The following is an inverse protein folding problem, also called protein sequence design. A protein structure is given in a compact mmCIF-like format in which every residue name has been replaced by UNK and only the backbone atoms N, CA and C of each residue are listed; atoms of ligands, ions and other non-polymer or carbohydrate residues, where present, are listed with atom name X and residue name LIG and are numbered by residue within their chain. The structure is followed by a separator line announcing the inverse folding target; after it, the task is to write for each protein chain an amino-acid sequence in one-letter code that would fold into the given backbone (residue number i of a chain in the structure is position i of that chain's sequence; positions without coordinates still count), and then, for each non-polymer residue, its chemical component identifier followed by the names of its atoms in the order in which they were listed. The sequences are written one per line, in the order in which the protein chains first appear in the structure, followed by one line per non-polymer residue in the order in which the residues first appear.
data_IF_591605624170
#
_entry.id   IF_591605624170
#
_cell.length_a   1.000
_cell.length_b   1.000
_cell.length_c   1.000
_cell.angle_alpha   90.00
_cell.angle_beta   90.00
_cell.angle_gamma   90.00
#
_symmetry.space_group_name_H-M   'P 1'
#
loop_
_entity.id
_entity.type
_entity.pdbx_description
1 polymer ?
#
# COMPACT_ATOMS: atom_id res chain seq x y z
N UNK A 1 -27.42 34.93 -23.87
CA UNK A 1 -26.57 34.26 -22.74
C UNK A 1 -26.19 32.79 -23.42
N UNK A 2 -25.30 32.53 -23.19
CA UNK A 2 -25.10 30.82 -23.91
C UNK A 2 -24.87 30.41 -22.08
N UNK A 3 -25.86 29.14 -22.40
CA UNK A 3 -25.95 27.66 -20.94
C UNK A 3 -24.68 27.26 -21.08
N UNK A 4 -24.11 27.27 -19.90
CA UNK A 4 -22.47 26.67 -19.67
C UNK A 4 -22.81 25.12 -20.48
N UNK A 5 -21.76 24.37 -20.79
CA UNK A 5 -21.82 23.03 -21.22
C UNK A 5 -21.44 22.25 -20.27
N UNK A 6 -22.17 21.31 -19.55
CA UNK A 6 -22.19 20.49 -18.38
C UNK A 6 -20.89 19.69 -19.14
N UNK A 7 -19.76 19.90 -18.70
CA UNK A 7 -18.59 18.45 -19.12
C UNK A 7 -18.62 17.36 -17.70
N UNK A 8 -19.23 16.21 -18.30
CA UNK A 8 -19.65 15.47 -17.43
C UNK A 8 -18.09 15.09 -16.94
N UNK A 9 -17.72 14.85 -15.73
CA UNK A 9 -17.00 14.64 -15.07
C UNK A 9 -17.00 13.01 -15.59
N UNK A 10 -16.08 12.42 -16.16
CA UNK A 10 -15.51 10.49 -16.66
C UNK A 10 -15.19 10.69 -14.97
N UNK A 11 -16.46 9.64 -14.18
CA UNK A 11 -15.81 9.19 -13.39
C UNK A 11 -15.36 7.40 -14.04
N UNK A 12 -13.96 7.42 -13.28
CA UNK A 12 -13.41 6.54 -14.42
C UNK A 12 -13.75 5.16 -12.63
N UNK A 13 -14.99 5.05 -12.67
CA UNK A 13 -15.20 3.83 -11.71
C UNK A 13 -14.64 2.52 -12.83
N UNK A 14 -13.76 1.73 -11.92
CA UNK A 14 -13.56 0.40 -12.21
C UNK A 14 -14.57 -0.60 -11.57
N UNK A 15 -15.35 -0.34 -12.75
CA UNK A 15 -16.84 -1.62 -12.61
C UNK A 15 -16.00 -3.32 -12.39
N UNK A 16 -15.44 -3.84 -11.50
CA UNK A 16 -15.79 -4.47 -11.09
C UNK A 16 -16.68 -5.52 -11.19
N UNK A 17 -16.87 -5.95 -12.09
CA UNK A 17 -18.50 -6.97 -11.88
C UNK A 17 -18.54 -7.83 -10.97
N UNK A 18 -18.93 -8.40 -9.98
CA UNK A 18 -19.12 -9.27 -8.91
C UNK A 18 -18.72 -10.36 -9.27
N UNK A 19 -18.79 -11.05 -10.77
CA UNK A 19 -18.45 -12.22 -10.91
C UNK A 19 -17.25 -12.00 -12.30
N UNK A 20 -16.28 -10.61 -12.11
CA UNK A 20 -15.20 -10.86 -12.67
C UNK A 20 -14.30 -11.82 -12.12
N UNK A 21 -13.63 -12.38 -12.86
CA UNK A 21 -12.71 -13.67 -12.01
C UNK A 21 -11.13 -13.35 -13.40
N UNK A 22 -9.93 -12.67 -12.49
CA UNK A 22 -8.93 -12.81 -13.07
C UNK A 22 -8.35 -13.48 -13.64
N UNK A 23 -7.45 -13.86 -14.95
CA UNK A 23 -6.86 -14.79 -15.63
C UNK A 23 -6.02 -15.27 -14.58
N UNK A 24 -5.99 -17.18 -14.68
CA UNK A 24 -5.15 -17.69 -13.58
C UNK A 24 -4.23 -17.79 -14.02
N UNK A 25 -3.69 -17.31 -15.43
CA UNK A 25 -2.27 -17.61 -15.93
C UNK A 25 -1.70 -16.35 -15.81
N UNK A 26 -1.39 -15.61 -14.78
CA UNK A 26 -0.56 -14.24 -14.33
C UNK A 26 0.69 -14.61 -15.21
N UNK A 27 0.84 -13.36 -16.18
CA UNK A 27 1.81 -12.87 -16.68
C UNK A 27 2.99 -12.22 -15.84
N UNK A 28 4.18 -12.85 -16.34
CA UNK A 28 5.33 -11.72 -15.16
C UNK A 28 5.79 -10.78 -16.08
N UNK A 29 6.05 -9.46 -15.34
CA UNK A 29 6.00 -8.21 -15.80
C UNK A 29 7.27 -7.56 -16.11
N UNK A 30 8.18 -8.60 -14.70
CA UNK A 30 9.18 -8.02 -13.91
C UNK A 30 9.96 -8.93 -13.38
N UNK A 31 11.28 -9.41 -13.51
CA UNK A 31 11.91 -10.19 -13.00
C UNK A 31 11.44 -11.52 -13.80
N UNK A 32 11.71 -12.43 -13.06
CA UNK A 32 11.26 -13.67 -13.50
C UNK A 32 12.71 -14.89 -13.92
N UNK A 33 13.72 -13.91 -14.08
CA UNK A 33 15.07 -14.57 -14.15
C UNK A 33 15.77 -15.52 -13.33
N UNK A 34 15.27 -15.61 -11.69
CA UNK A 34 15.08 -16.40 -10.68
C UNK A 34 15.78 -15.11 -9.63
N UNK A 35 15.84 -15.10 -8.21
CA UNK A 35 16.43 -14.70 -7.24
C UNK A 35 18.22 -13.76 -7.50
N UNK A 36 17.93 -12.92 -7.01
CA UNK A 36 19.24 -12.16 -6.83
C UNK A 36 19.05 -10.96 -7.48
N UNK A 37 20.61 -9.98 -7.73
CA UNK A 37 20.80 -8.57 -8.06
C UNK A 37 21.01 -7.87 -9.11
N UNK A 38 21.18 -8.79 -9.93
CA UNK A 38 20.81 -8.53 -11.63
C UNK A 38 19.97 -7.95 -12.15
N UNK A 39 20.01 -6.66 -12.93
CA UNK A 39 19.09 -6.27 -13.70
C UNK A 39 17.69 -6.56 -14.49
N UNK A 40 17.76 -7.93 -14.70
CA UNK A 40 16.68 -8.62 -15.25
C UNK A 40 16.02 -9.90 -13.87
N UNK A 41 16.55 -9.45 -12.48
CA UNK A 41 15.98 -10.53 -11.66
C UNK A 41 15.57 -9.36 -10.37
N UNK A 42 14.96 -10.38 -9.35
CA UNK A 42 14.61 -9.54 -7.88
C UNK A 42 15.08 -10.43 -7.11
N UNK A 43 15.45 -9.85 -5.61
CA UNK A 43 15.43 -10.22 -4.67
C UNK A 43 14.07 -9.92 -3.41
N UNK A 44 13.26 -10.60 -3.10
CA UNK A 44 12.23 -10.58 -1.96
C UNK A 44 11.26 -9.16 -2.57
N UNK A 45 10.74 -9.56 -3.85
CA UNK A 45 9.74 -7.70 -4.00
C UNK A 45 8.82 -7.96 -3.24
N UNK A 46 8.73 -6.32 -2.80
CA UNK A 46 7.20 -6.51 -1.30
C UNK A 46 6.56 -5.71 -1.65
N UNK A 47 6.12 -4.85 -2.08
CA UNK A 47 5.34 -3.51 -2.83
C UNK A 47 5.55 -2.79 -4.14
N UNK A 48 5.08 -2.94 -4.79
CA UNK A 48 4.76 -1.83 -6.32
C UNK A 48 3.88 -1.50 -6.42
N UNK A 49 4.19 -0.15 -7.49
CA UNK A 49 3.24 0.74 -8.17
C UNK A 49 3.37 0.57 -9.33
N UNK A 50 2.09 0.83 -10.44
CA UNK A 50 2.00 0.69 -11.55
C UNK A 50 1.48 1.99 -11.84
N UNK A 51 2.38 2.98 -12.97
CA UNK A 51 2.01 4.69 -13.16
C UNK A 51 0.96 4.22 -14.60
N UNK A 52 0.25 5.39 -15.40
CA UNK A 52 -0.52 5.43 -16.29
C UNK A 52 0.25 4.88 -17.35
N UNK A 53 1.43 4.81 -17.82
CA UNK A 53 2.43 4.21 -18.66
C UNK A 53 2.60 2.87 -18.94
N UNK A 54 2.12 2.14 -17.76
CA UNK A 54 1.75 0.90 -17.14
C UNK A 54 3.63 0.52 -17.06
N UNK A 55 4.40 1.46 -16.16
CA UNK A 55 5.42 1.14 -16.07
C UNK A 55 5.36 0.96 -14.50
N UNK A 56 6.16 -0.03 -14.15
CA UNK A 56 5.77 -0.88 -12.45
C UNK A 56 7.12 -0.48 -11.86
N UNK A 57 7.18 0.27 -10.84
CA UNK A 57 7.96 0.62 -9.50
C UNK A 57 7.25 -0.36 -8.86
N UNK A 58 8.90 -1.45 -8.10
CA UNK A 58 8.98 -2.01 -7.25
C UNK A 58 9.98 -1.64 -6.23
N UNK A 59 9.72 -2.27 -4.88
CA UNK A 59 10.43 -2.01 -3.83
C UNK A 59 10.77 -3.63 -3.54
N UNK A 60 11.85 -3.64 -4.05
CA UNK A 60 12.80 -5.00 -4.09
C UNK A 60 13.93 -5.34 -3.20
N UNK A 61 13.36 -5.43 -1.89
CA UNK A 61 13.61 -4.87 -0.42
C UNK A 61 15.32 -6.06 0.07
N UNK A 62 15.29 -7.16 -0.65
CA UNK A 62 16.14 -7.95 -0.90
C UNK A 62 17.32 -7.73 -1.26
N UNK A 63 17.89 -6.64 -1.99
CA UNK A 63 18.14 -5.50 -2.68
C UNK A 63 17.88 -4.47 -2.23
N UNK A 64 19.16 -3.45 -1.62
CA UNK A 64 18.24 -1.98 -1.33
C UNK A 64 17.93 -1.06 -2.12
N UNK A 65 17.30 -1.04 -2.97
CA UNK A 65 16.94 -0.30 -4.27
C UNK A 65 15.27 -0.14 -4.56
N UNK A 66 14.84 0.33 -5.34
CA UNK A 66 13.25 0.52 -6.14
C UNK A 66 14.42 0.36 -7.35
N UNK A 67 13.39 -0.26 -8.04
CA UNK A 67 13.77 -0.67 -9.71
C UNK A 67 12.21 -0.33 -10.16
N UNK A 68 12.27 0.51 -11.72
CA UNK A 68 11.24 0.44 -12.58
C UNK A 68 11.33 -0.65 -13.65
N UNK A 69 10.13 -1.19 -14.15
CA UNK A 69 9.99 -1.75 -15.40
C UNK A 69 9.06 -1.23 -15.98
N UNK A 70 9.65 -0.35 -17.28
CA UNK A 70 8.78 -0.42 -18.55
C UNK A 70 8.02 -1.13 -19.25
N UNK A 71 6.90 -0.93 -19.53
CA UNK A 71 5.83 -1.83 -20.22
C UNK A 71 6.65 -2.59 -21.13
N UNK A 72 7.07 -4.36 -21.42
CA UNK A 72 7.12 -4.82 -22.25
C UNK A 72 8.90 -4.85 -21.93
N UNK A 73 9.69 -4.06 -21.05
CA UNK A 73 11.04 -3.97 -20.62
C UNK A 73 11.37 -5.53 -20.10
N UNK A 74 12.63 -5.94 -20.65
CA UNK A 74 13.43 -7.44 -19.85
C UNK A 74 14.32 -7.29 -18.87
N UNK A 75 14.44 -6.06 -18.66
CA UNK A 75 15.72 -5.57 -17.53
C UNK A 75 14.74 -4.07 -16.70
N UNK A 76 15.16 -3.88 -15.37
CA UNK A 76 15.14 -2.76 -14.93
C UNK A 76 15.59 -1.62 -14.85
N UNK A 77 15.25 -0.36 -14.36
CA UNK A 77 16.31 0.39 -14.17
C UNK A 77 16.22 0.63 -12.85
N UNK A 78 17.30 1.29 -12.13
CA UNK A 78 17.17 1.63 -10.65
C UNK A 78 17.11 2.79 -10.38
N UNK A 79 15.92 3.47 -9.85
CA UNK A 79 15.26 4.58 -9.64
C UNK A 79 15.89 5.09 -8.15
N UNK A 80 16.08 4.33 -6.92
CA UNK A 80 16.68 4.75 -5.87
C UNK A 80 17.36 3.79 -5.35
N UNK A 81 17.87 3.84 -4.22
CA UNK A 81 19.32 3.30 -3.67
C UNK A 81 20.39 2.88 -4.72
N UNK A 82 20.51 1.43 -4.26
CA UNK A 82 21.37 0.86 -4.86
C UNK A 82 22.54 1.27 -4.40
N UNK A 83 23.07 2.06 -3.36
CA UNK A 83 24.35 2.44 -3.41
C UNK A 83 24.64 1.55 -1.96
N UNK A 84 24.24 0.13 -1.55
CA UNK A 84 24.78 -0.84 -0.47
C UNK A 84 23.02 -0.56 0.25
N UNK A 85 23.55 -1.33 1.42
CA UNK A 85 22.42 -1.10 2.65
C UNK A 85 22.92 0.07 3.01
N UNK A 86 21.28 0.63 4.03
CA UNK A 86 22.76 1.68 5.08
C UNK A 86 21.36 2.53 5.46
N UNK A 87 21.45 3.84 5.75
CA UNK A 87 20.71 5.27 6.40
C UNK A 87 21.02 6.22 6.04
N UNK A 88 22.22 6.44 4.60
CA UNK A 88 22.31 7.73 3.90
C UNK A 88 21.89 7.87 3.03
N UNK A 89 21.63 9.38 2.86
CA UNK A 89 20.62 9.60 1.81
C UNK A 89 20.81 9.12 0.89
N UNK A 90 21.43 8.57 0.28
CA UNK A 90 21.75 8.37 -1.28
C UNK A 90 21.73 5.89 -0.71
N UNK A 91 21.49 5.57 0.23
CA UNK A 91 21.05 4.63 0.68
C UNK A 91 19.49 4.21 1.35
N UNK A 92 19.08 3.44 0.56
CA UNK A 92 18.13 2.30 1.49
C UNK A 92 18.09 1.16 2.38
N UNK A 93 17.36 0.87 3.22
CA UNK A 93 17.36 -0.33 3.93
C UNK A 93 15.79 -0.88 4.20
N UNK A 94 15.63 -2.25 3.52
CA UNK A 94 14.46 -3.22 3.44
C UNK A 94 13.23 -2.31 3.06
N UNK A 95 13.81 -1.88 1.70
CA UNK A 95 12.48 -0.62 1.33
C UNK A 95 11.27 -1.66 1.18
N UNK A 96 9.87 -1.56 1.93
CA UNK A 96 8.81 -2.25 1.55
C UNK A 96 7.48 -1.72 0.76
N UNK A 97 7.59 -0.84 0.31
CA UNK A 97 6.74 -0.21 -0.69
C UNK A 97 7.14 1.15 -0.95
N UNK A 98 6.39 1.30 -2.03
CA UNK A 98 6.74 2.27 -3.34
C UNK A 98 5.15 2.95 -3.79
N UNK A 99 5.66 4.20 -4.06
CA UNK A 99 4.46 4.75 -4.64
C UNK A 99 4.96 5.89 -5.58
N UNK A 100 4.39 6.58 -6.32
CA UNK A 100 5.06 7.83 -7.16
C UNK A 100 4.07 8.82 -7.13
N UNK A 101 4.23 10.07 -6.99
CA UNK A 101 3.74 11.28 -6.72
C UNK A 101 3.89 11.95 -7.85
N UNK A 102 3.00 12.18 -8.85
CA UNK A 102 2.95 12.49 -10.12
C UNK A 102 3.10 13.65 -9.68
N UNK A 103 2.71 15.34 -9.12
CA UNK A 103 2.79 16.40 -9.17
C UNK A 103 3.89 16.50 -8.89
N UNK A 104 5.25 16.08 -8.64
CA UNK A 104 6.10 16.48 -8.30
C UNK A 104 7.25 15.50 -8.65
N UNK A 105 6.86 14.57 -9.68
CA UNK A 105 7.72 13.97 -10.17
C UNK A 105 9.05 12.68 -9.11
N UNK A 106 8.36 12.46 -8.34
CA UNK A 106 9.19 11.78 -7.35
C UNK A 106 8.41 10.15 -7.22
N UNK A 107 9.33 9.83 -6.51
CA UNK A 107 8.79 8.43 -6.15
C UNK A 107 8.83 8.57 -4.02
N UNK A 108 7.66 7.96 -3.63
CA UNK A 108 7.74 8.01 -2.07
C UNK A 108 7.74 6.47 -1.62
N UNK A 109 8.83 6.23 -0.76
CA UNK A 109 9.55 4.96 -0.61
C UNK A 109 9.60 5.14 1.16
N UNK A 110 8.87 3.73 0.84
CA UNK A 110 8.52 3.17 2.65
C UNK A 110 10.17 2.19 3.12
N UNK A 111 10.78 2.89 4.16
CA UNK A 111 12.37 2.50 4.16
C UNK A 111 12.27 2.01 5.32
N UNK A 112 12.11 0.73 5.36
CA UNK A 112 11.48 0.00 7.23
C UNK A 112 12.32 0.09 8.08
N UNK A 113 13.00 -0.58 7.59
CA UNK A 113 14.78 -0.60 8.76
C UNK A 113 15.41 0.53 9.20
N UNK A 114 14.85 1.56 8.42
CA UNK A 114 15.51 2.87 8.68
C UNK A 114 14.36 3.76 9.27
N UNK A 115 13.25 3.14 9.75
CA UNK A 115 12.18 3.81 10.54
C UNK A 115 12.10 4.98 9.38
N UNK A 116 11.68 5.34 8.03
CA UNK A 116 11.48 6.21 7.99
C UNK A 116 10.55 6.66 6.29
N UNK A 117 9.92 7.31 5.98
CA UNK A 117 9.19 7.65 4.62
C UNK A 117 10.43 8.35 3.84
N UNK A 118 10.87 8.16 2.80
CA UNK A 118 11.49 8.97 1.71
C UNK A 118 11.30 9.43 0.40
N UNK A 119 11.19 10.59 -0.10
CA UNK A 119 10.82 10.65 -1.26
C UNK A 119 12.04 11.05 -2.25
N UNK A 120 11.82 10.49 -2.89
CA UNK A 120 13.35 10.54 -4.29
C UNK A 120 12.48 11.11 -5.45
N UNK A 121 13.60 12.22 -6.28
CA UNK A 121 13.45 12.26 -7.43
C UNK A 121 12.86 10.95 -8.68
N UNK A 122 11.94 11.19 -9.04
CA UNK A 122 11.65 10.11 -10.22
C UNK A 122 12.64 9.50 -11.15
N UNK A 123 13.62 10.67 -11.95
CA UNK A 123 14.49 10.79 -12.44
C UNK A 123 15.72 11.32 -12.09
N UNK A 124 16.70 10.61 -12.35
CA UNK A 124 18.29 11.17 -12.33
C UNK A 124 18.27 11.35 -10.86
N UNK A 125 17.66 11.07 -10.08
CA UNK A 125 17.62 11.34 -8.55
C UNK A 125 18.89 10.55 -7.87
N UNK A 126 19.78 10.98 -7.05
CA UNK A 126 21.04 10.67 -6.91
C UNK A 126 20.74 10.31 -4.79
N UNK A 127 19.88 11.23 -4.44
CA UNK A 127 19.50 11.00 -2.96
C UNK A 127 18.02 11.37 -2.62
N UNK A 128 17.62 10.42 -1.55
CA UNK A 128 16.15 11.18 -0.88
C UNK A 128 16.11 11.78 0.21
N UNK A 129 15.06 12.34 0.57
CA UNK A 129 15.00 13.40 1.32
C UNK A 129 13.86 12.64 3.14
N UNK A 130 14.20 12.21 3.91
CA UNK A 130 13.31 11.92 4.90
C UNK A 130 12.19 13.05 4.78
N UNK A 131 11.06 12.64 4.48
CA UNK A 131 9.72 13.60 4.40
C UNK A 131 9.01 12.47 5.97
N UNK A 132 9.08 11.70 6.39
CA UNK A 132 8.26 11.17 7.80
C UNK A 132 9.51 10.38 8.55
N UNK A 133 9.73 10.60 9.42
CA UNK A 133 10.96 10.04 10.16
C UNK A 133 10.20 9.09 11.61
N UNK A 134 10.78 8.65 12.41
CA UNK A 134 10.25 7.19 13.34
C UNK A 134 9.16 6.55 13.19
N UNK A 135 9.10 5.69 11.59
CA UNK A 135 7.60 5.21 11.45
C UNK A 135 8.16 3.74 11.13
N UNK A 136 7.42 3.03 11.28
CA UNK A 136 7.89 1.40 10.94
C UNK A 136 6.74 1.34 9.99
N UNK A 137 7.09 2.18 8.41
CA UNK A 137 6.44 1.89 7.30
C UNK A 137 6.32 0.36 6.71
N UNK A 138 5.29 -0.26 6.73
CA UNK A 138 4.78 -1.11 5.89
C UNK A 138 4.48 -1.07 4.52
N UNK A 139 3.52 -0.01 4.42
CA UNK A 139 2.59 0.35 3.12
C UNK A 139 2.27 1.79 2.91
N UNK A 140 2.25 2.27 1.95
CA UNK A 140 1.34 3.93 1.27
C UNK A 140 0.55 3.98 0.51
N UNK A 141 0.24 5.02 0.83
CA UNK A 141 -1.03 5.70 -0.37
C UNK A 141 -1.08 6.78 -0.37
N UNK A 142 -1.67 7.91 -1.49
CA UNK A 142 -2.15 9.48 -1.41
C UNK A 142 -3.41 9.16 -2.03
N UNK A 143 -4.22 10.14 -0.69
CA UNK A 143 -5.36 10.53 -1.91
C UNK A 143 -5.81 11.24 -2.87
N UNK A 144 -6.58 12.02 -3.17
CA UNK A 144 -6.82 13.12 -4.33
C UNK A 144 -6.61 14.32 -3.72
N UNK A 145 -6.66 14.37 -2.48
CA UNK A 145 -5.95 15.50 -1.77
C UNK A 145 -4.61 15.89 -1.55
N UNK A 146 -4.03 15.05 -1.68
CA UNK A 146 -2.69 14.47 -1.31
C UNK A 146 -2.06 14.64 -0.15
N UNK A 147 -3.06 13.70 0.89
CA UNK A 147 -2.72 13.18 2.32
C UNK A 147 -1.65 11.89 2.06
N UNK A 148 -1.04 11.74 2.50
CA UNK A 148 0.02 10.56 2.51
C UNK A 148 -0.80 9.79 4.18
N UNK A 149 -1.06 8.47 3.44
CA UNK A 149 -1.41 7.41 4.55
C UNK A 149 -0.12 6.29 4.52
N UNK A 150 0.43 6.26 6.01
CA UNK A 150 1.43 4.91 6.32
C UNK A 150 0.48 4.11 7.37
N UNK A 151 0.81 3.01 6.77
CA UNK A 151 0.54 1.43 7.58
C UNK A 151 1.97 1.31 8.57
N UNK A 152 1.47 1.82 9.74
CA UNK A 152 2.91 1.23 10.63
C UNK A 152 1.88 -0.19 11.33
N UNK A 153 3.19 -1.08 11.20
CA UNK A 153 3.10 -2.45 11.26
C UNK A 153 3.26 -2.74 13.03
N UNK A 154 4.24 -2.10 13.72
CA UNK A 154 4.48 -2.08 15.34
C UNK A 154 3.44 -1.74 15.97
N UNK A 155 2.92 -0.30 15.64
CA UNK A 155 1.86 0.12 16.41
C UNK A 155 0.28 -0.51 15.36
N UNK A 156 0.08 -1.34 14.47
CA UNK A 156 -1.27 -1.40 14.68
C UNK A 156 -1.99 -0.51 14.32
N UNK A 157 -1.73 0.68 13.37
CA UNK A 157 -2.25 1.67 12.98
C UNK A 157 -2.02 2.17 11.56
N UNK A 158 -3.00 3.03 11.21
CA UNK A 158 -3.18 3.84 10.01
C UNK A 158 -2.69 5.15 10.67
N UNK A 159 -1.80 5.81 9.98
CA UNK A 159 -1.47 7.47 9.73
C UNK A 159 -1.85 8.20 8.84
N UNK A 160 -2.36 8.98 9.03
CA UNK A 160 -2.79 10.09 7.62
C UNK A 160 -1.65 11.44 7.94
N UNK A 161 -1.10 11.69 7.16
CA UNK A 161 0.07 12.96 7.04
C UNK A 161 -1.25 14.01 5.81
N UNK A 162 -1.13 15.13 6.80
CA UNK A 162 -1.68 16.38 5.10
C UNK A 162 -0.19 16.94 4.80
N UNK A 163 0.09 17.68 3.71
CA UNK A 163 1.02 18.38 3.31
C UNK A 163 1.46 19.67 4.35
N UNK A 164 2.70 19.29 5.52
CA UNK A 164 3.38 19.96 5.68
C UNK A 164 3.43 19.49 7.38
N UNK A 165 2.70 18.46 7.67
CA UNK A 165 2.45 17.35 8.51
C UNK A 165 3.87 17.33 9.29
N UNK A 166 4.18 17.25 10.27
CA UNK A 166 5.63 15.65 10.28
C UNK A 166 4.55 14.73 11.35
N UNK A 167 3.49 15.10 12.38
CA UNK A 167 2.86 14.03 13.31
C UNK A 167 1.96 13.79 12.77
N UNK A 168 1.36 12.93 12.27
CA UNK A 168 0.31 12.37 10.93
C UNK A 168 -0.29 11.74 12.53
N UNK A 169 -1.95 11.88 11.87
CA UNK A 169 -3.40 11.81 12.66
C UNK A 169 -3.80 10.25 12.50
N UNK A 170 -3.70 9.24 13.74
CA UNK A 170 -4.06 7.86 13.64
C UNK A 170 -5.51 7.96 12.97
N UNK A 171 -5.93 7.35 11.69
CA UNK A 171 -7.50 7.42 11.25
C UNK A 171 -7.70 5.44 11.08
N UNK A 172 -7.54 4.78 11.49
CA UNK A 172 -7.18 3.15 11.81
C UNK A 172 -6.44 2.84 12.71
N UNK A 173 -6.93 1.67 13.71
CA UNK A 173 -6.01 0.96 14.51
C UNK A 173 -5.68 1.71 15.66
N UNK A 174 -4.63 1.48 16.45
CA UNK A 174 -3.54 2.30 17.33
C UNK A 174 -4.42 1.49 18.59
N UNK A 175 -4.79 0.66 18.98
CA UNK A 175 -5.16 -0.50 20.10
C UNK A 175 -4.67 -1.47 20.38
N UNK A 176 -3.60 -1.80 19.89
CA UNK A 176 -2.63 -3.10 20.13
C UNK A 176 -3.13 -3.94 19.05
N UNK A 177 -2.29 -5.30 19.41
CA UNK A 177 -2.62 -6.73 18.46
C UNK A 177 -4.07 -6.97 19.03
N UNK A 178 -4.97 -7.58 17.93
CA UNK A 178 -6.03 -7.75 17.57
C UNK A 178 -6.22 -9.46 17.88
N UNK A 179 -5.40 -9.62 19.58
CA UNK A 179 -5.76 -11.11 19.83
C UNK A 179 -7.15 -10.84 20.62
N UNK A 180 -8.19 -10.21 20.42
CA UNK A 180 -9.49 -10.15 21.63
C UNK A 180 -10.16 -10.19 20.10
N UNK A 181 -11.48 -11.43 20.52
CA UNK A 181 -12.64 -11.35 19.82
C UNK A 181 -13.47 -10.40 20.28
N UNK A 182 -13.45 -9.36 19.28
CA UNK A 182 -14.23 -8.24 19.31
C UNK A 182 -15.78 -8.84 19.03
N UNK A 183 -16.38 -9.25 20.43
CA UNK A 183 -17.76 -9.56 20.28
C UNK A 183 -18.31 -7.87 20.21
N UNK A 184 -18.81 -7.59 19.36
CA UNK A 184 -19.43 -6.05 18.76
C UNK A 184 -20.70 -6.53 19.94
N UNK A 185 -20.55 -5.70 21.00
CA UNK A 185 -21.32 -5.69 22.08
C UNK A 185 -22.64 -4.73 21.97
N UNK A 186 -22.64 -4.15 20.84
CA UNK A 186 -23.86 -3.80 20.40
C UNK A 186 -24.03 -2.23 21.00
N UNK A 187 -22.90 -1.42 21.41
CA UNK A 187 -22.70 -0.04 21.98
C UNK A 187 -22.27 0.69 20.64
N UNK A 188 -23.30 2.24 20.42
CA UNK A 188 -22.74 3.16 19.58
C UNK A 188 -22.14 4.27 20.86
N UNK A 189 -20.99 4.18 20.47
CA UNK A 189 -20.22 5.29 21.44
C UNK A 189 -20.99 6.51 21.73
N UNK A 190 -21.05 7.74 22.94
CA UNK A 190 -22.30 8.25 22.91
C UNK A 190 -21.62 9.59 22.48
N UNK A 191 -20.21 9.62 22.20
CA UNK A 191 -19.46 10.72 21.65
C UNK A 191 -19.48 10.93 20.36
N UNK A 192 -19.17 12.65 19.47
CA UNK A 192 -19.06 12.35 18.02
C UNK A 192 -18.05 11.83 17.62
N UNK A 193 -17.44 10.96 17.16
CA UNK A 193 -16.03 10.44 16.52
C UNK A 193 -15.98 11.69 15.28
N UNK A 194 -14.82 12.81 15.13
CA UNK A 194 -14.76 13.53 14.19
C UNK A 194 -15.06 13.27 12.90
N UNK A 195 -16.30 13.76 12.39
CA UNK A 195 -16.19 13.33 11.16
C UNK A 195 -14.94 13.30 10.01
N UNK A 196 -15.55 11.75 9.70
CA UNK A 196 -14.07 11.36 8.45
C UNK A 196 -15.39 11.87 7.37
N UNK A 197 -14.80 12.65 6.79
CA UNK A 197 -15.44 12.76 5.27
C UNK A 197 -15.79 11.53 4.63
N UNK A 198 -17.47 11.19 4.05
CA UNK A 198 -17.96 10.54 3.76
C UNK A 198 -17.32 9.83 1.99
N UNK A 199 -15.99 10.86 1.49
CA UNK A 199 -15.90 11.00 0.08
C UNK A 199 -14.44 10.09 0.22
N UNK A 200 -14.50 9.50 0.92
CA UNK A 200 -13.02 8.01 0.89
C UNK A 200 -13.44 6.96 1.05
N UNK A 201 -13.41 6.41 -0.60
CA UNK A 201 -13.07 5.06 -0.98
C UNK A 201 -11.99 4.31 -0.17
N UNK A 202 -11.59 3.66 0.62
CA UNK A 202 -10.37 2.95 0.70
C UNK A 202 -10.82 1.30 1.58
N UNK A 203 -10.33 0.24 1.33
CA UNK A 203 -10.61 -0.77 1.39
C UNK A 203 -8.84 -1.00 2.14
N UNK A 204 -9.51 -1.23 3.23
CA UNK A 204 -8.98 -1.90 4.49
C UNK A 204 -8.86 -2.81 3.96
N UNK A 205 -7.49 -4.26 4.03
CA UNK A 205 -7.46 -5.41 4.38
C UNK A 205 -6.62 -5.80 5.37
N UNK A 206 -7.08 -6.25 6.81
CA UNK A 206 -6.37 -6.76 7.63
C UNK A 206 -6.43 -8.50 7.56
N UNK A 207 -4.98 -8.75 7.42
CA UNK A 207 -5.06 -10.43 7.81
C UNK A 207 -4.02 -10.43 9.33
N UNK A 208 -5.37 -10.82 10.63
CA UNK A 208 -4.50 -11.45 11.66
C UNK A 208 -3.41 -12.53 11.17
N UNK A 209 -2.73 -12.66 11.93
CA UNK A 209 -1.97 -14.17 12.33
C UNK A 209 -2.75 -15.01 13.02
N UNK A 210 -3.53 -15.63 12.60
CA UNK A 210 -4.62 -16.66 13.65
C UNK A 210 -4.28 -17.83 12.81
N UNK A 211 -4.28 -19.26 13.31
CA UNK A 211 -4.60 -20.67 13.04
C UNK A 211 -5.95 -20.84 13.30
N UNK A 212 -6.88 -20.32 12.27
CA UNK A 212 -8.09 -21.20 12.31
C UNK A 212 -9.03 -20.15 11.17
N UNK A 213 -9.20 -20.47 9.83
CA UNK A 213 -10.37 -20.35 8.92
C UNK A 213 -10.61 -18.71 8.54
N UNK A 214 -9.78 -18.07 7.55
CA UNK A 214 -10.07 -17.13 6.88
C UNK A 214 -11.33 -16.15 6.66
N UNK A 215 -11.92 -15.58 6.31
CA UNK A 215 -12.93 -14.86 5.93
C UNK A 215 -12.78 -13.15 5.47
N UNK A 216 -12.83 -13.14 4.32
CA UNK A 216 -13.02 -12.30 3.26
C UNK A 216 -14.34 -11.31 4.00
N UNK A 217 -14.22 -10.00 4.69
CA UNK A 217 -15.06 -9.62 5.16
C UNK A 217 -15.25 -8.11 4.10
N UNK A 218 -16.22 -8.05 3.37
CA UNK A 218 -16.51 -6.93 2.39
C UNK A 218 -17.80 -6.37 3.33
N UNK A 219 -17.57 -5.33 3.84
CA UNK A 219 -18.33 -4.31 4.44
C UNK A 219 -18.88 -3.65 3.43
N UNK A 220 -19.97 -4.01 2.82
CA UNK A 220 -20.54 -2.91 1.27
C UNK A 220 -21.39 -1.49 2.28
N UNK A 221 -21.00 -0.80 1.83
CA UNK A 221 -22.26 1.22 2.29
C UNK A 221 -23.40 0.87 2.72
N UNK A 222 -23.96 0.12 2.41
CA UNK A 222 -25.63 -0.54 2.72
C UNK A 222 -25.81 -1.64 3.26
N UNK A 223 -25.91 -1.32 4.74
CA UNK A 223 -25.96 -2.64 6.06
C UNK A 223 -27.06 -3.41 5.28
N UNK A 224 -26.47 -4.86 5.14
CA UNK A 224 -27.45 -5.95 5.36
C UNK A 224 -26.78 -6.86 6.45
N UNK A 225 -27.58 -7.33 7.20
CA UNK A 225 -27.67 -8.30 7.96
C UNK A 225 -26.80 -9.97 7.80
N UNK A 226 -25.80 -10.49 7.48
CA UNK A 226 -25.94 -11.55 7.55
C UNK A 226 -25.12 -12.83 8.20
N UNK A 227 -25.79 -14.04 9.13
CA UNK A 227 -25.25 -15.02 10.02
C UNK A 227 -24.24 -16.23 8.92
N UNK A 228 -23.53 -16.78 10.57
CA UNK A 228 -22.52 -17.68 10.25
C UNK A 228 -22.73 -18.84 10.43
N UNK A 229 -22.28 -19.99 9.52
CA UNK A 229 -21.87 -21.13 9.88
C UNK A 229 -20.72 -21.64 9.82
N UNK A 230 -20.15 -22.75 10.80
CA UNK A 230 -18.83 -23.23 10.66
C UNK A 230 -18.82 -24.96 9.85
N UNK A 231 -17.17 -24.84 9.35
CA UNK A 231 -16.93 -26.22 9.58
C UNK A 231 -15.24 -26.39 9.63
N UNK A 232 -15.29 -27.57 9.94
CA UNK A 232 -13.56 -27.85 10.65
C UNK A 232 -12.61 -28.45 9.94
N UNK A 233 -11.57 -27.86 10.25
CA UNK A 233 -10.06 -28.61 10.69
C UNK A 233 -9.09 -28.86 9.18
N UNK A 234 -8.03 -28.42 10.27
CA UNK A 234 -6.73 -29.27 10.25
C UNK A 234 -5.37 -28.50 9.12
N UNK A 235 -4.22 -28.41 9.57
CA UNK A 235 -2.65 -28.71 9.75
C UNK A 235 -1.70 -28.64 8.69
N UNK A 236 -1.25 -27.67 8.61
CA UNK A 236 0.59 -27.27 8.07
C UNK A 236 0.75 -25.61 8.17
N UNK A 237 2.06 -25.69 8.64
CA UNK A 237 2.82 -24.45 8.88
C UNK A 237 3.36 -23.78 7.25
N UNK A 238 2.55 -23.08 7.20
CA UNK A 238 2.74 -22.12 5.84
C UNK A 238 3.50 -20.94 6.27
N UNK A 239 4.65 -20.29 5.87
CA UNK A 239 4.85 -18.70 5.97
C UNK A 239 3.77 -18.13 4.58
N UNK A 240 3.36 -17.11 5.40
CA UNK A 240 2.51 -16.62 4.63
C UNK A 240 3.24 -15.11 4.24
N UNK A 241 3.21 -14.18 3.44
CA UNK A 241 3.61 -13.30 2.90
C UNK A 241 2.13 -12.50 2.98
N UNK A 242 2.19 -11.11 4.07
CA UNK A 242 1.69 -10.29 4.27
C UNK A 242 1.46 -9.49 3.46
N UNK A 243 0.29 -9.39 1.99
CA UNK A 243 0.42 -8.16 1.54
C UNK A 243 -0.70 -7.43 1.88
N UNK A 244 -0.22 -6.14 1.98
CA UNK A 244 -1.54 -5.02 2.19
C UNK A 244 -1.44 -4.42 1.19
N UNK A 245 -2.31 -4.73 0.47
CA UNK A 245 -2.68 -3.77 -0.80
C UNK A 245 -3.70 -2.46 0.24
N UNK A 246 -3.58 -1.54 0.13
CA UNK A 246 -4.11 0.12 -0.03
C UNK A 246 -4.86 0.06 -1.38
N UNK A 247 -6.03 -0.34 -1.92
CA UNK A 247 -6.90 -0.22 -3.23
C UNK A 247 -7.38 0.67 -3.32
N UNK A 248 -6.90 2.20 -3.82
CA UNK A 248 -7.57 3.76 -4.22
C UNK A 248 -8.99 2.89 -4.56
N UNK A 249 -10.09 3.30 -4.15
CA UNK A 249 -10.80 3.42 -4.76
C UNK A 249 -11.41 4.54 -5.38
N UNK A 250 -11.30 4.73 -6.94
CA UNK A 250 -11.74 5.95 -7.57
C UNK A 250 -13.36 6.49 -7.47
#
# INVERSE_FOLDING_TARGET
MTKPAFIPLRSCSIDIHPNARWKQNGLTVAGGNGQGNGIDQLSYPWGLYVDDDQTVYIADSGNPHIVKWESGATSGQVVAGGNEEGSGVHQLSDPRDVMVDNERDSVIICDNSNRRVVRWPRQNGTSGETIISNIDCLGLTIDENGSLYVVSFENAEIRRYQRGEYQGTVVAGGNGDGNQSSAWDGTIPSHPIPFVPWDANFLFLFHGMGWDENFLRVVPSHGTKISSSHPTSHGTKKYYMNLFFLVKTV
#
